data_IF_180561679391
#
_entry.id   IF_180561679391
#
_cell.length_a   1.000
_cell.length_b   1.000
_cell.length_c   1.000
_cell.angle_alpha   90.00
_cell.angle_beta   90.00
_cell.angle_gamma   90.00
#
_symmetry.space_group_name_H-M   'P 1'
#
loop_
_entity.id
_entity.type
_entity.pdbx_description
1 polymer ?
#
# COMPACT_ATOMS: atom_id res chain seq x y z
N UNK A 1 7.34 6.52 -10.81
CA UNK A 1 5.98 6.15 -11.43
C UNK A 1 4.68 6.72 -10.16
N UNK A 2 4.99 5.70 -9.47
CA UNK A 2 4.04 5.88 -8.26
C UNK A 2 3.88 7.61 -7.73
N UNK A 3 4.96 8.12 -7.37
CA UNK A 3 5.29 10.09 -6.67
C UNK A 3 4.47 10.25 -7.42
N UNK A 4 4.58 10.35 -8.98
CA UNK A 4 3.55 11.21 -9.84
C UNK A 4 1.97 11.11 -9.49
N UNK A 5 1.67 9.96 -9.65
CA UNK A 5 0.14 9.30 -8.69
C UNK A 5 -0.51 10.56 -7.64
N UNK A 6 0.42 9.86 -6.77
CA UNK A 6 0.07 10.37 -5.67
C UNK A 6 -0.11 11.13 -5.57
N UNK A 7 0.70 12.88 -6.50
CA UNK A 7 0.81 13.97 -6.01
C UNK A 7 -0.26 14.68 -7.14
N UNK A 8 -0.92 13.61 -7.98
CA UNK A 8 -1.80 14.04 -8.66
C UNK A 8 -3.13 13.69 -8.18
N UNK A 9 -3.15 12.72 -7.62
CA UNK A 9 -4.08 12.32 -6.12
C UNK A 9 -4.65 13.26 -5.14
N UNK A 10 -3.31 13.53 -4.83
CA UNK A 10 -3.84 14.53 -3.50
C UNK A 10 -4.27 15.95 -3.87
N UNK A 11 -3.78 16.54 -5.32
CA UNK A 11 -4.00 17.76 -5.94
C UNK A 11 -5.03 17.50 -6.28
N UNK A 12 -6.07 16.67 -7.04
CA UNK A 12 -7.04 16.53 -7.25
C UNK A 12 -8.25 16.63 -5.89
N UNK A 13 -7.77 16.68 -4.79
CA UNK A 13 -8.26 16.57 -3.32
C UNK A 13 -7.95 17.82 -2.55
N UNK A 14 -7.57 19.11 -3.41
CA UNK A 14 -6.94 19.79 -2.54
C UNK A 14 -6.18 19.89 -1.46
N UNK A 15 -5.20 19.04 -1.23
CA UNK A 15 -4.25 18.38 -0.17
C UNK A 15 -3.27 18.83 -0.84
N UNK A 16 -2.69 19.66 0.12
CA UNK A 16 -1.25 20.24 -0.18
C UNK A 16 -0.35 19.47 1.49
N UNK A 17 0.29 18.46 0.37
CA UNK A 17 1.51 17.73 1.98
C UNK A 17 3.12 18.86 2.38
N UNK A 18 2.74 18.89 3.47
CA UNK A 18 3.98 19.98 4.37
C UNK A 18 4.94 18.17 3.62
N UNK A 19 6.15 18.19 3.38
CA UNK A 19 6.76 16.82 3.13
C UNK A 19 7.78 17.20 4.27
N UNK A 20 7.62 16.15 5.32
CA UNK A 20 8.49 16.32 6.16
C UNK A 20 9.98 15.36 6.03
N UNK A 21 9.73 14.08 4.93
CA UNK A 21 10.98 13.42 4.08
C UNK A 21 10.16 12.58 3.05
N UNK A 22 10.98 11.84 2.67
CA UNK A 22 10.85 10.51 1.18
C UNK A 22 11.81 9.76 2.49
N UNK A 23 11.25 8.47 2.54
CA UNK A 23 11.17 7.08 2.50
C UNK A 23 11.33 6.09 1.80
N UNK A 24 12.17 5.52 1.30
CA UNK A 24 11.87 4.41 0.66
C UNK A 24 11.28 2.98 0.92
N UNK A 25 11.76 2.96 2.31
CA UNK A 25 11.06 1.54 3.27
C UNK A 25 10.17 1.67 4.46
N UNK A 26 9.20 1.02 3.50
CA UNK A 26 7.94 1.00 4.15
C UNK A 26 8.39 0.69 6.59
N UNK A 27 8.82 -0.22 6.87
CA UNK A 27 9.33 -0.08 8.16
C UNK A 27 9.39 1.22 8.44
N UNK A 28 10.44 1.57 8.21
CA UNK A 28 11.02 2.82 8.70
C UNK A 28 10.20 3.83 8.83
N UNK A 29 9.43 4.19 7.87
CA UNK A 29 8.12 5.44 7.73
C UNK A 29 7.07 4.89 9.01
N UNK A 30 6.85 3.21 8.84
CA UNK A 30 5.68 2.89 10.29
C UNK A 30 6.42 3.28 11.73
N UNK A 31 7.86 3.15 11.64
CA UNK A 31 8.43 3.13 12.83
C UNK A 31 8.27 4.80 12.97
N UNK A 32 8.79 5.48 12.33
CA UNK A 32 8.63 6.95 12.36
C UNK A 32 7.29 7.67 12.63
N UNK A 33 6.04 7.01 12.11
CA UNK A 33 4.60 7.75 12.01
C UNK A 33 4.61 7.33 13.56
N UNK A 34 4.51 6.00 14.33
CA UNK A 34 4.89 5.63 15.63
C UNK A 34 4.87 6.88 16.58
N UNK A 35 6.13 7.17 16.45
CA UNK A 35 7.57 7.86 17.01
C UNK A 35 7.09 9.19 17.06
N UNK A 36 6.60 9.61 15.95
CA UNK A 36 7.17 11.17 15.55
C UNK A 36 4.85 11.88 15.47
N UNK A 37 4.64 12.94 15.57
CA UNK A 37 3.49 13.49 15.55
C UNK A 37 3.67 13.60 14.00
N UNK A 38 3.58 12.59 13.13
CA UNK A 38 3.51 12.98 11.50
C UNK A 38 2.74 11.96 11.38
N UNK A 39 1.95 12.79 10.08
CA UNK A 39 1.28 11.43 9.29
C UNK A 39 2.33 10.93 8.27
N UNK A 40 1.77 9.91 7.59
CA UNK A 40 2.67 9.07 6.76
C UNK A 40 1.64 8.39 5.91
N UNK A 41 1.89 8.43 4.09
CA UNK A 41 1.15 7.72 3.40
C UNK A 41 1.61 6.74 3.27
N UNK A 42 1.04 5.08 3.82
CA UNK A 42 1.08 4.24 3.77
C UNK A 42 0.18 2.74 3.02
N UNK A 43 0.66 1.96 2.35
CA UNK A 43 -0.41 0.51 1.94
C UNK A 43 -0.62 0.22 3.20
N UNK A 44 -2.31 0.13 3.39
CA UNK A 44 -2.89 -0.53 4.51
C UNK A 44 -2.16 -1.56 5.03
N UNK A 45 -2.42 -2.76 4.05
CA UNK A 45 -1.86 -4.21 4.46
C UNK A 45 -0.06 -3.82 5.20
N UNK A 46 0.65 -2.87 5.40
CA UNK A 46 1.46 -2.58 6.32
C UNK A 46 1.52 -2.23 7.69
N UNK A 47 0.34 -1.35 7.96
CA UNK A 47 -0.27 -0.63 8.90
C UNK A 47 -1.95 -1.81 9.56
N UNK A 48 -2.00 -2.56 8.68
CA UNK A 48 -2.68 -3.23 9.21
C UNK A 48 -3.48 -3.83 10.71
N UNK A 49 -2.30 -3.89 11.42
CA UNK A 49 -2.00 -4.72 12.55
C UNK A 49 -2.56 -3.16 13.65
N UNK A 50 -1.80 -2.32 13.57
CA UNK A 50 -1.76 -1.34 14.26
C UNK A 50 -2.96 -0.69 14.00
N UNK A 51 -3.65 -0.49 12.56
CA UNK A 51 -5.13 0.01 13.01
C UNK A 51 -6.26 -0.83 13.25
N UNK A 52 -5.55 -2.15 13.57
CA UNK A 52 -7.17 -3.22 14.55
C UNK A 52 -6.68 -3.18 16.02
N UNK A 53 -5.73 -2.51 16.26
CA UNK A 53 -5.02 -2.34 17.82
C UNK A 53 -5.04 -1.42 18.12
N UNK A 54 -5.89 -0.28 17.34
CA UNK A 54 -6.20 1.32 17.74
C UNK A 54 -4.69 1.75 17.90
N UNK A 55 -3.56 1.34 17.62
CA UNK A 55 -2.54 2.25 17.51
C UNK A 55 -1.94 3.29 16.61
N UNK A 56 -2.62 2.72 15.59
CA UNK A 56 -2.65 3.93 14.26
C UNK A 56 -4.18 4.35 13.92
N UNK A 57 -4.37 5.17 13.85
CA UNK A 57 -5.71 5.79 12.94
C UNK A 57 -5.41 6.06 11.43
N UNK A 58 -6.59 5.32 10.42
CA UNK A 58 -6.36 5.97 9.46
C UNK A 58 -7.02 7.27 8.87
N UNK A 59 -6.39 8.01 7.95
CA UNK A 59 -7.00 9.51 7.77
C UNK A 59 -8.02 9.56 6.20
N UNK A 60 -9.14 10.10 6.39
CA UNK A 60 -9.38 10.03 4.81
C UNK A 60 -8.82 10.69 4.04
N UNK A 61 -8.05 10.68 3.01
CA UNK A 61 -7.40 11.12 1.40
C UNK A 61 -8.30 11.86 0.87
N UNK A 62 -9.45 12.03 1.61
CA UNK A 62 -10.47 12.60 0.21
C UNK A 62 -11.95 11.68 0.29
N UNK A 63 -12.56 11.59 -0.55
CA UNK A 63 -13.75 11.10 -0.60
C UNK A 63 -13.20 9.59 -1.22
N UNK A 64 -12.50 9.19 -1.58
CA UNK A 64 -11.87 7.51 -2.37
C UNK A 64 -10.17 7.17 -1.48
N UNK A 65 -10.35 6.01 -1.53
CA UNK A 65 -8.88 5.81 -1.34
C UNK A 65 -8.24 5.98 -2.45
N UNK A 66 -6.55 6.07 -2.07
CA UNK A 66 -5.39 5.48 -3.66
C UNK A 66 -5.78 4.52 -3.49
N UNK A 67 -5.94 3.81 -4.88
CA UNK A 67 -6.04 2.61 -4.92
C UNK A 67 -4.77 2.50 -5.70
N UNK A 68 -3.86 0.80 -5.43
CA UNK A 68 -2.89 0.47 -6.51
C UNK A 68 -3.36 -0.79 -6.71
N UNK A 69 -3.24 -1.51 -7.84
CA UNK A 69 -3.33 -3.01 -7.91
C UNK A 69 -2.03 -3.51 -8.92
N UNK A 70 -2.13 -4.70 -7.79
CA UNK A 70 -0.97 -5.67 -7.94
C UNK A 70 -1.30 -6.82 -8.56
N UNK A 71 -0.24 -6.89 -9.76
CA UNK A 71 -0.67 -8.36 -10.41
C UNK A 71 0.54 -8.96 -10.44
N UNK A 72 -0.09 -10.29 -10.77
CA UNK A 72 1.10 -11.57 -10.87
C UNK A 72 1.19 -11.70 -12.50
N UNK A 73 2.67 -11.33 -13.24
CA UNK A 73 3.05 -11.59 -14.11
C UNK A 73 3.40 -12.90 -14.95
N UNK A 74 3.08 -13.46 -15.75
CA UNK A 74 3.83 -14.90 -16.74
C UNK A 74 3.51 -14.47 -18.17
N UNK A 75 4.36 -15.17 -18.61
CA UNK A 75 4.50 -15.17 -19.82
C UNK A 75 3.01 -15.62 -20.45
N UNK A 76 2.71 -15.53 -21.67
CA UNK A 76 1.41 -16.34 -22.26
C UNK A 76 2.38 -17.45 -22.79
N UNK A 77 3.55 -17.35 -23.76
CA UNK A 77 4.13 -17.91 -24.61
C UNK A 77 3.90 -19.71 -23.93
N UNK A 78 4.21 -19.55 -22.59
CA UNK A 78 4.53 -20.99 -22.16
C UNK A 78 3.25 -21.33 -20.86
N UNK A 79 2.51 -22.41 -20.94
CA UNK A 79 1.54 -22.79 -20.09
C UNK A 79 2.21 -23.06 -18.54
N UNK A 80 1.66 -22.54 -17.61
CA UNK A 80 2.03 -22.62 -15.93
C UNK A 80 2.02 -23.96 -16.03
N UNK A 81 3.48 -24.58 -15.49
CA UNK A 81 3.77 -25.61 -14.34
C UNK A 81 2.71 -25.84 -13.42
N UNK A 82 2.60 -27.04 -12.46
CA UNK A 82 2.25 -27.77 -11.23
C UNK A 82 2.34 -26.41 -10.00
N UNK A 83 3.68 -26.04 -9.94
CA UNK A 83 4.19 -25.58 -9.07
C UNK A 83 3.82 -23.62 -9.26
N UNK A 84 3.98 -23.28 -10.19
CA UNK A 84 3.63 -22.18 -10.93
C UNK A 84 2.19 -21.62 -10.49
N UNK A 85 1.06 -22.75 -10.85
CA UNK A 85 -0.14 -22.66 -10.86
C UNK A 85 -0.57 -22.77 -9.32
N UNK A 86 -0.09 -23.81 -8.34
CA UNK A 86 -0.11 -23.63 -6.71
C UNK A 86 0.04 -22.45 -6.31
N UNK A 87 1.58 -21.86 -6.66
CA UNK A 87 1.91 -20.56 -5.96
C UNK A 87 0.95 -19.67 -6.52
N UNK A 88 -0.08 -19.59 -7.48
CA UNK A 88 -0.77 -18.08 -8.15
C UNK A 88 -2.27 -18.93 -7.29
N UNK A 89 -2.59 -19.87 -7.17
CA UNK A 89 -3.22 -20.38 -6.25
C UNK A 89 -3.64 -19.52 -4.79
N UNK A 90 -1.85 -19.53 -4.11
CA UNK A 90 -1.51 -20.02 -2.64
C UNK A 90 -1.65 -18.15 -2.72
N UNK A 91 -1.01 -17.07 -3.71
CA UNK A 91 -1.03 -15.78 -3.63
C UNK A 91 -2.56 -15.39 -3.52
N UNK A 92 -3.38 -15.98 -4.52
CA UNK A 92 -5.09 -15.27 -4.32
C UNK A 92 -5.34 -15.35 -3.17
N UNK A 93 -5.75 -16.76 -2.56
CA UNK A 93 -5.87 -17.42 -1.40
C UNK A 93 -5.42 -16.04 0.36
N UNK A 94 -3.92 -15.73 0.00
CA UNK A 94 -3.44 -14.86 0.92
C UNK A 94 -3.37 -13.47 0.32
N UNK A 95 -4.23 -13.14 -0.77
CA UNK A 95 -3.97 -11.82 -0.78
C UNK A 95 -5.76 -11.27 -0.41
N UNK A 96 -6.39 -12.01 -0.28
CA UNK A 96 -7.62 -12.17 0.23
C UNK A 96 -8.14 -11.73 1.93
N UNK A 97 -7.17 -12.46 2.18
CA UNK A 97 -6.76 -12.10 3.68
C UNK A 97 -6.10 -10.90 4.30
N UNK A 98 -5.71 -10.09 3.23
CA UNK A 98 -5.12 -8.64 3.25
C UNK A 98 -5.91 -7.85 3.06
N UNK A 99 -6.77 -7.56 2.46
CA UNK A 99 -7.96 -6.69 2.26
C UNK A 99 -9.61 -6.84 2.95
#
# INVERSE_FOLDING_TARGET
HGRAQLNEFLARQDIALNVAGEIERLDAVKTMVMQLPVAGFLPAWVVGAEIKQRALVALPAGHKPFEQTWGLIHSAARPLNHAESTFLKFCRQQVSELI
#
